data_IF_786084227406
#
_entry.id   IF_786084227406
#
_cell.length_a   1.000
_cell.length_b   1.000
_cell.length_c   1.000
_cell.angle_alpha   90.00
_cell.angle_beta   90.00
_cell.angle_gamma   90.00
#
_symmetry.space_group_name_H-M   'P 1'
#
loop_
_entity.id
_entity.type
_entity.pdbx_description
1 polymer ?
#
# COMPACT_ATOMS: atom_id res chain seq x y z
N UNK A 1 -12.86 6.35 -11.00
CA UNK A 1 -12.07 7.03 -9.59
C UNK A 1 -10.57 6.78 -9.61
N UNK A 2 -9.80 7.35 -10.28
CA UNK A 2 -7.94 7.30 -9.91
C UNK A 2 -8.06 6.89 -8.78
N UNK A 3 -7.26 5.40 -8.23
CA UNK A 3 -7.28 5.75 -6.68
C UNK A 3 -5.84 6.39 -6.26
N UNK A 4 -5.71 7.28 -4.78
CA UNK A 4 -4.99 8.33 -4.47
C UNK A 4 -3.81 8.09 -4.66
N UNK A 5 -3.11 6.67 -4.14
CA UNK A 5 -1.95 6.22 -3.98
C UNK A 5 -1.31 5.83 -5.91
N UNK A 6 -2.05 5.82 -6.06
CA UNK A 6 -1.79 5.33 -8.10
C UNK A 6 -1.25 6.68 -8.53
N UNK A 7 -1.90 7.20 -8.05
CA UNK A 7 -1.71 9.07 -8.93
C UNK A 7 -0.70 9.67 -8.31
N UNK A 8 -0.53 8.87 -7.38
CA UNK A 8 0.94 9.54 -6.49
C UNK A 8 2.21 8.79 -6.60
N UNK A 9 1.99 7.60 -7.14
CA UNK A 9 3.07 6.50 -7.55
C UNK A 9 3.43 7.36 -9.05
N UNK A 10 2.54 7.07 -9.82
CA UNK A 10 2.10 7.92 -11.19
C UNK A 10 3.25 9.16 -11.47
N UNK A 11 3.26 10.10 -10.40
CA UNK A 11 3.69 11.52 -10.59
C UNK A 11 5.09 11.01 -9.66
N UNK A 12 5.19 9.90 -9.03
CA UNK A 12 6.77 10.13 -8.53
C UNK A 12 7.35 9.40 -9.71
N UNK A 13 6.70 8.13 -10.28
CA UNK A 13 7.65 7.31 -11.32
C UNK A 13 8.22 8.46 -11.95
N UNK A 14 7.83 9.39 -12.79
CA UNK A 14 7.95 10.47 -13.75
C UNK A 14 9.44 11.31 -13.12
N UNK A 15 9.88 11.02 -11.65
CA UNK A 15 11.11 11.45 -11.78
C UNK A 15 12.17 10.59 -11.18
N UNK A 16 11.38 8.92 -10.74
CA UNK A 16 12.57 8.30 -10.40
C UNK A 16 12.02 6.71 -10.70
N UNK A 17 12.47 6.21 -11.17
CA UNK A 17 12.71 4.61 -11.05
C UNK A 17 12.73 3.75 -9.49
N UNK A 18 11.71 2.82 -9.50
CA UNK A 18 11.44 2.27 -8.21
C UNK A 18 11.04 0.58 -8.93
N UNK A 19 10.97 -0.29 -7.98
CA UNK A 19 10.06 -1.41 -8.04
C UNK A 19 8.53 -1.28 -6.92
N UNK A 20 7.12 -1.23 -7.60
CA UNK A 20 6.67 -1.61 -6.27
C UNK A 20 5.95 -2.80 -5.92
N UNK A 21 5.51 -2.95 -4.65
CA UNK A 21 4.76 -4.28 -4.43
C UNK A 21 3.80 -3.96 -4.19
N UNK A 22 2.34 -5.30 -5.13
CA UNK A 22 1.14 -4.28 -4.56
C UNK A 22 0.62 -5.93 -3.36
N UNK A 23 -0.26 -5.21 -2.33
CA UNK A 23 -0.95 -6.77 -2.06
C UNK A 23 -2.15 -7.15 -2.51
N UNK A 24 -2.78 -7.97 -2.85
CA UNK A 24 -3.31 -8.65 -3.59
C UNK A 24 -4.86 -8.11 -2.95
N UNK A 25 -4.84 -8.13 -1.29
CA UNK A 25 -6.37 -7.34 -0.85
C UNK A 25 -7.50 -8.23 -1.46
N UNK A 26 -7.23 -9.45 -0.85
CA UNK A 26 -8.35 -10.85 -0.42
C UNK A 26 -9.43 -10.21 0.09
N UNK A 27 -10.88 -10.10 -0.32
CA UNK A 27 -11.50 -10.79 -1.76
C UNK A 27 -11.35 -10.02 -2.32
N UNK A 28 -11.80 -8.82 -2.66
CA UNK A 28 -12.04 -7.85 -3.49
C UNK A 28 -10.77 -7.83 -4.89
N UNK A 29 -9.81 -8.34 -4.71
CA UNK A 29 -8.71 -8.32 -5.90
C UNK A 29 -8.16 -6.81 -6.60
N UNK A 30 -8.57 -6.19 -6.01
CA UNK A 30 -8.11 -4.84 -6.81
C UNK A 30 -7.08 -4.36 -7.52
N UNK A 31 -5.93 -5.02 -6.96
CA UNK A 31 -4.52 -4.92 -7.27
C UNK A 31 -4.67 -4.87 -8.45
N UNK A 32 -5.05 -5.53 -9.66
CA UNK A 32 -4.59 -5.20 -11.10
C UNK A 32 -4.92 -3.97 -12.00
N UNK A 33 -5.80 -2.93 -10.82
CA UNK A 33 -5.39 -1.71 -11.61
C UNK A 33 -3.84 -1.09 -11.28
N UNK A 34 -2.80 -1.99 -10.84
CA UNK A 34 -1.72 -0.77 -10.58
C UNK A 34 -0.51 -1.69 -11.42
N UNK A 35 -0.27 -3.03 -11.39
CA UNK A 35 0.17 -3.72 -11.94
C UNK A 35 -0.19 -3.23 -13.67
N UNK A 36 -0.94 -2.63 -14.33
CA UNK A 36 -0.87 -1.92 -15.48
C UNK A 36 -0.33 -1.07 -15.80
N UNK A 37 0.52 -0.57 -14.95
CA UNK A 37 1.22 1.26 -14.86
C UNK A 37 2.56 0.53 -14.51
N UNK A 38 3.35 -0.20 -13.74
CA UNK A 38 4.33 -0.37 -13.67
C UNK A 38 4.78 -1.69 -13.35
N UNK A 39 5.90 -2.58 -13.45
CA UNK A 39 6.40 -3.69 -13.63
C UNK A 39 6.31 -4.56 -11.72
N UNK A 40 5.00 -4.06 -11.24
CA UNK A 40 5.00 -4.54 -10.37
C UNK A 40 4.78 -6.48 -9.82
N UNK A 41 5.15 -6.24 -8.98
CA UNK A 41 4.95 -8.12 -8.13
C UNK A 41 3.43 -8.00 -7.71
N UNK A 42 2.27 -8.52 -8.00
CA UNK A 42 1.61 -8.86 -6.97
C UNK A 42 1.45 -10.23 -6.21
N UNK A 43 1.33 -9.17 -4.39
CA UNK A 43 1.83 -10.33 -3.75
C UNK A 43 0.06 -10.97 -2.71
N UNK A 44 0.21 -12.06 -2.52
CA UNK A 44 -0.66 -12.46 -1.31
C UNK A 44 -0.12 -11.65 -0.04
N UNK A 45 -1.94 -11.51 0.29
CA UNK A 45 -1.62 -10.32 1.68
C UNK A 45 -1.21 -11.04 2.81
N UNK A 46 -0.99 -12.56 2.80
CA UNK A 46 -0.52 -13.32 3.90
C UNK A 46 1.14 -13.40 4.02
N UNK A 47 1.54 -13.20 2.26
CA UNK A 47 3.35 -12.91 1.95
C UNK A 47 3.50 -11.77 2.15
N UNK A 48 2.95 -10.58 2.83
CA UNK A 48 3.64 -9.35 2.71
C UNK A 48 4.35 -9.19 4.58
N UNK A 49 3.84 -10.37 5.41
CA UNK A 49 5.02 -10.37 6.45
C UNK A 49 6.71 -10.46 6.11
N UNK A 50 7.11 -11.69 5.34
CA UNK A 50 8.46 -12.41 5.31
C UNK A 50 8.90 -11.14 4.06
N UNK A 51 8.32 -10.67 3.49
CA UNK A 51 8.78 -9.59 1.85
C UNK A 51 9.22 -8.38 2.72
N UNK A 52 8.67 -7.90 3.86
CA UNK A 52 8.48 -6.42 4.61
C UNK A 52 10.01 -6.51 4.99
N UNK A 53 11.19 -7.47 5.02
CA UNK A 53 12.55 -7.24 5.26
C UNK A 53 13.43 -6.54 3.75
N UNK A 54 12.71 -6.57 2.83
CA UNK A 54 13.05 -5.90 1.03
C UNK A 54 12.66 -4.81 1.08
N UNK A 55 11.45 -4.48 2.26
CA UNK A 55 10.53 -3.41 1.48
C UNK A 55 11.23 -1.90 2.81
N UNK A 56 11.24 -1.27 1.54
CA UNK A 56 11.97 0.42 2.35
C UNK A 56 11.20 1.54 3.01
N UNK A 57 9.61 1.40 2.03
CA UNK A 57 8.51 2.22 2.73
C UNK A 57 7.34 1.50 2.27
N UNK A 58 6.72 1.62 2.99
CA UNK A 58 5.19 0.88 2.99
C UNK A 58 4.08 2.21 2.52
N UNK A 59 3.29 2.28 1.31
CA UNK A 59 2.39 3.46 0.94
C UNK A 59 1.00 3.08 1.24
N UNK A 60 0.43 3.41 2.11
CA UNK A 60 -1.27 2.92 2.38
C UNK A 60 -2.63 4.10 2.03
N UNK A 61 -3.51 3.63 1.17
CA UNK A 61 -4.81 4.63 1.00
C UNK A 61 -5.80 4.79 2.31
N UNK A 62 -6.14 5.43 2.75
CA UNK A 62 -7.29 5.47 4.06
C UNK A 62 -8.22 6.35 3.42
N UNK A 63 -9.39 5.48 3.48
CA UNK A 63 -10.45 6.12 3.45
C UNK A 63 -11.34 7.36 4.38
N UNK A 64 -10.57 7.59 5.62
CA UNK A 64 -11.38 8.38 6.38
C UNK A 64 -9.80 8.45 7.52
N UNK A 65 -9.73 9.35 7.68
CA UNK A 65 -8.54 9.95 9.22
C UNK A 65 -9.70 10.13 10.15
N UNK A 66 -9.45 9.25 11.43
CA UNK A 66 -10.47 9.60 12.75
C UNK A 66 -9.43 10.09 13.25
N UNK A 67 -10.44 11.39 14.12
CA UNK A 67 -9.96 12.48 15.06
C UNK A 67 -8.86 12.04 16.25
N UNK A 68 -9.40 10.52 16.62
CA UNK A 68 -8.58 9.80 17.64
C UNK A 68 -7.60 9.41 17.13
N UNK A 69 -6.84 9.87 15.57
CA UNK A 69 -5.54 9.58 15.31
C UNK A 69 -5.96 7.93 13.91
N UNK A 70 -7.14 7.47 14.55
CA UNK A 70 -7.03 6.12 13.71
C UNK A 70 -7.10 6.56 12.52
N UNK A 71 -7.12 5.42 11.93
CA UNK A 71 -7.20 5.32 10.17
C UNK A 71 -8.11 4.02 10.14
N UNK A 72 -9.25 4.51 9.25
CA UNK A 72 -9.95 3.47 8.72
C UNK A 72 -9.63 3.35 7.02
N UNK A 73 -9.85 2.42 6.66
CA UNK A 73 -8.74 1.30 5.39
C UNK A 73 -10.11 0.29 4.42
N UNK A 74 -9.06 -0.69 4.18
CA UNK A 74 -9.92 -1.70 3.76
C UNK A 74 -10.27 -2.71 4.99
N UNK A 75 -10.46 -3.60 4.52
CA UNK A 75 -10.50 -5.46 4.93
C UNK A 75 -9.28 -6.25 5.38
N UNK A 76 -8.78 -6.26 6.44
CA UNK A 76 -7.65 -6.68 6.91
C UNK A 76 -6.75 -6.05 6.73
N UNK A 77 -6.46 -4.69 6.62
CA UNK A 77 -5.33 -4.11 6.73
C UNK A 77 -5.15 -3.95 8.47
N UNK A 78 -5.73 -3.74 9.33
CA UNK A 78 -5.17 -4.47 10.64
C UNK A 78 -4.04 -5.63 10.96
N UNK A 79 -4.04 -6.25 10.01
CA UNK A 79 -3.15 -7.57 9.53
C UNK A 79 -1.82 -7.06 8.90
N UNK A 80 -1.71 -6.35 8.37
CA UNK A 80 -1.06 -5.20 7.60
C UNK A 80 -0.33 -4.25 8.22
N UNK A 81 -0.83 -4.06 9.32
CA UNK A 81 -0.37 -2.50 10.14
C UNK A 81 0.90 -3.01 11.07
N UNK A 82 1.05 -4.77 11.35
CA UNK A 82 1.76 -5.31 12.24
C UNK A 82 3.56 -5.51 11.54
N UNK A 83 3.36 -5.95 10.39
CA UNK A 83 4.58 -6.10 9.90
C UNK A 83 5.62 -4.79 9.89
N UNK A 84 4.55 -3.72 9.46
CA UNK A 84 5.58 -2.32 8.93
C UNK A 84 6.34 -2.37 10.34
N UNK A 85 5.65 -2.29 11.57
CA UNK A 85 6.06 -1.74 13.20
C UNK A 85 7.49 -2.70 13.06
N UNK A 86 7.11 -3.84 13.13
CA UNK A 86 7.97 -4.88 13.67
C UNK A 86 9.11 -4.97 12.68
N UNK A 87 9.03 -4.46 11.56
CA UNK A 87 10.59 -4.23 10.81
C UNK A 87 11.27 -3.16 10.56
N UNK A 88 10.42 -2.27 11.90
CA UNK A 88 10.88 -0.82 11.56
C UNK A 88 10.76 0.29 10.24
N UNK A 89 9.81 -0.13 9.26
CA UNK A 89 9.32 0.15 7.77
C UNK A 89 8.39 1.33 8.10
N UNK A 90 9.46 2.57 7.63
CA UNK A 90 8.05 3.62 7.80
C UNK A 90 6.99 3.08 6.84
N UNK A 91 5.40 3.92 7.46
CA UNK A 91 4.14 3.92 6.67
C UNK A 91 4.02 5.57 6.16
N UNK A 92 4.02 5.59 5.54
CA UNK A 92 3.29 6.87 4.59
C UNK A 92 1.88 6.58 4.05
N UNK A 93 0.65 7.27 4.57
CA UNK A 93 -0.52 7.10 4.77
C UNK A 93 -1.22 8.27 3.75
N UNK A 94 -1.94 8.20 2.89
CA UNK A 94 -2.80 9.06 1.79
C UNK A 94 -4.18 8.95 1.67
N UNK A 95 -4.68 10.05 2.27
CA UNK A 95 -6.28 10.10 2.58
C UNK A 95 -6.36 12.00 1.77
N UNK A 96 -7.54 11.51 1.00
CA UNK A 96 -8.69 13.06 0.60
C UNK A 96 -9.44 12.82 1.71
N UNK A 97 -9.48 14.02 2.74
CA UNK A 97 -10.05 14.44 3.33
C UNK A 97 -10.57 15.91 3.19
#
# INVERSE_FOLDING_TARGET
MRPLVLAFLTKAAKQRKFHVIVAERAPERDARCFVRLFDDVIVSDVQMFPIMSCVNKVVAGAKTAVSSGGIETFVGAASLASPPKFYSVPVDIHSSS
#
